data_IF_998500889540
#
_entry.id   IF_998500889540
#
_cell.length_a   1.000
_cell.length_b   1.000
_cell.length_c   1.000
_cell.angle_alpha   90.00
_cell.angle_beta   90.00
_cell.angle_gamma   90.00
#
_symmetry.space_group_name_H-M   'P 1'
#
loop_
_entity.id
_entity.type
_entity.pdbx_description
1 polymer ?
#
# COMPACT_ATOMS: atom_id res chain seq x y z
N UNK A 1 -28.33 13.97 -3.44
CA UNK A 1 -27.85 14.26 -2.28
C UNK A 1 -26.64 13.48 -2.86
N UNK A 2 -25.14 14.09 -2.67
CA UNK A 2 -24.11 13.63 -3.35
C UNK A 2 -23.71 12.56 -2.05
N UNK A 3 -23.69 11.22 -1.91
CA UNK A 3 -23.05 10.26 -1.52
C UNK A 3 -21.51 9.80 -1.29
N UNK A 4 -21.27 10.09 0.32
CA UNK A 4 -20.12 9.91 0.26
C UNK A 4 -19.23 8.90 -0.64
N UNK A 5 -18.13 9.24 -1.25
CA UNK A 5 -17.26 7.92 -2.31
C UNK A 5 -16.56 7.18 -1.00
N UNK A 6 -16.69 5.53 -1.59
CA UNK A 6 -15.95 4.98 -0.78
C UNK A 6 -14.62 4.74 -1.17
N UNK A 7 -13.58 5.06 0.25
CA UNK A 7 -12.36 5.47 -0.13
C UNK A 7 -11.39 4.34 0.22
N UNK A 8 -10.47 3.66 -1.31
CA UNK A 8 -9.61 2.36 -1.25
C UNK A 8 -8.49 2.76 -1.38
N UNK A 9 -7.35 2.30 -0.36
CA UNK A 9 -6.35 2.58 -0.77
C UNK A 9 -5.71 0.93 -0.90
N UNK A 10 -4.63 1.15 -1.81
CA UNK A 10 -4.14 0.02 -2.36
C UNK A 10 -2.36 0.44 -1.51
N UNK A 11 -1.82 -0.77 -1.05
CA UNK A 11 -0.30 -0.36 -0.80
C UNK A 11 0.59 -1.56 -1.30
N UNK A 12 1.74 -1.37 -1.96
CA UNK A 12 2.94 -2.00 -2.17
C UNK A 12 3.79 -1.47 -1.67
N UNK A 13 5.17 -2.18 -1.13
CA UNK A 13 6.78 -1.49 -1.10
C UNK A 13 7.50 -1.32 -2.21
N UNK A 14 7.23 -2.03 -3.42
CA UNK A 14 7.91 -2.35 -4.46
C UNK A 14 9.07 -1.98 -4.73
N UNK A 15 9.98 -2.81 -3.60
CA UNK A 15 11.48 -2.99 -4.20
C UNK A 15 12.51 -3.28 -5.13
N UNK A 16 11.35 -3.94 -6.20
CA UNK A 16 12.09 -4.93 -7.16
C UNK A 16 10.98 -5.33 -8.45
N UNK A 17 10.95 -4.55 -9.46
CA UNK A 17 9.94 -5.11 -10.34
C UNK A 17 8.62 -4.46 -10.61
N UNK A 18 7.90 -4.51 -11.14
CA UNK A 18 6.75 -3.73 -11.58
C UNK A 18 5.62 -4.81 -11.47
N UNK A 19 5.51 -5.92 -10.76
CA UNK A 19 4.90 -6.98 -10.57
C UNK A 19 3.71 -6.68 -9.90
N UNK A 20 4.21 -5.55 -8.57
CA UNK A 20 2.88 -5.38 -7.37
C UNK A 20 2.71 -4.18 -7.27
N UNK A 21 3.00 -3.36 -8.67
CA UNK A 21 2.69 -2.27 -8.78
C UNK A 21 1.64 -2.37 -10.27
N UNK A 22 2.12 -3.35 -10.99
CA UNK A 22 1.10 -3.86 -11.95
C UNK A 22 -0.28 -4.84 -11.25
N UNK A 23 -0.10 -5.19 -10.11
CA UNK A 23 -1.70 -5.70 -9.57
C UNK A 23 -2.16 -4.79 -9.14
N UNK A 24 -1.77 -4.24 -8.03
CA UNK A 24 -2.47 -3.48 -7.76
C UNK A 24 -3.08 -1.57 -8.47
N UNK A 25 -2.56 -1.92 -9.54
CA UNK A 25 -3.44 -1.08 -10.91
C UNK A 25 -4.35 -1.78 -11.20
N UNK A 26 -4.36 -3.07 -11.80
CA UNK A 26 -5.18 -4.13 -12.19
C UNK A 26 -6.36 -4.11 -10.88
N UNK A 27 -6.20 -3.92 -9.52
CA UNK A 27 -7.59 -3.95 -8.84
C UNK A 27 -8.37 -2.87 -8.37
N UNK A 28 -7.74 -1.52 -8.72
CA UNK A 28 -7.64 -0.35 -9.22
C UNK A 28 -8.71 -0.12 -10.23
N UNK A 29 -8.57 -0.71 -10.62
CA UNK A 29 -9.41 -0.70 -12.09
C UNK A 29 -10.60 -1.40 -11.92
N UNK A 30 -10.33 -2.67 -11.59
CA UNK A 30 -11.21 -3.65 -10.86
C UNK A 30 -12.39 -2.86 -9.96
N UNK A 31 -11.77 -2.46 -8.63
CA UNK A 31 -12.36 -1.90 -7.46
C UNK A 31 -13.07 -0.40 -8.20
N UNK A 32 -13.02 -0.02 -8.94
CA UNK A 32 -13.41 1.48 -9.44
C UNK A 32 -14.44 0.81 -10.28
N UNK A 33 -14.56 -0.21 -11.03
CA UNK A 33 -15.68 -0.67 -12.07
C UNK A 33 -16.69 -1.36 -11.18
N UNK A 34 -16.22 -2.36 -9.96
CA UNK A 34 -17.00 -3.18 -9.67
C UNK A 34 -18.02 -2.60 -8.37
N UNK A 35 -17.37 -2.07 -7.09
CA UNK A 35 -17.73 -1.31 -6.35
C UNK A 35 -19.02 -0.34 -6.32
N UNK A 36 -19.03 0.59 -6.97
CA UNK A 36 -20.33 1.39 -7.30
C UNK A 36 -21.58 0.95 -7.63
N UNK A 37 -21.70 -0.17 -8.69
CA UNK A 37 -22.34 -1.51 -8.72
C UNK A 37 -22.96 -2.18 -7.34
N UNK A 38 -22.22 -2.35 -6.31
CA UNK A 38 -22.36 -3.36 -4.79
C UNK A 38 -22.64 -2.42 -4.20
N UNK A 39 -22.13 -1.05 -3.85
CA UNK A 39 -22.22 -0.04 -2.85
C UNK A 39 -22.92 0.79 -3.18
N UNK A 40 -23.28 1.45 -4.25
CA UNK A 40 -24.10 2.37 -4.72
C UNK A 40 -23.48 3.43 -4.12
N UNK A 41 -22.06 3.71 -4.11
CA UNK A 41 -21.54 4.78 -3.78
C UNK A 41 -20.39 5.00 -4.52
N UNK A 42 -19.92 6.01 -5.35
CA UNK A 42 -18.76 5.93 -5.58
C UNK A 42 -17.13 6.08 -4.99
N UNK A 43 -16.48 5.59 -6.07
CA UNK A 43 -15.56 5.24 -5.49
C UNK A 43 -13.88 6.04 -5.80
N UNK A 44 -13.57 6.63 -4.62
CA UNK A 44 -12.06 6.94 -4.79
C UNK A 44 -11.17 6.65 -4.18
N UNK A 45 -9.63 6.70 -4.77
CA UNK A 45 -8.73 5.79 -4.39
C UNK A 45 -7.35 6.27 -4.31
N UNK A 46 -6.13 5.84 -3.30
CA UNK A 46 -4.95 6.10 -3.34
C UNK A 46 -3.79 4.34 -3.37
N UNK A 47 -3.32 4.82 -4.97
CA UNK A 47 -2.48 3.46 -5.23
C UNK A 47 -1.17 4.24 -4.36
N UNK A 48 -0.93 3.64 -3.32
CA UNK A 48 0.49 4.03 -2.31
C UNK A 48 1.76 2.82 -3.13
N UNK A 49 2.93 3.68 -3.70
CA UNK A 49 3.85 2.62 -4.30
C UNK A 49 5.28 3.46 -3.89
N UNK A 50 6.36 2.15 -3.85
CA UNK A 50 7.57 3.06 -3.62
C UNK A 50 8.43 2.93 -4.73
N UNK A 51 7.46 3.09 -6.31
CA UNK A 51 8.34 3.31 -7.17
C UNK A 51 7.62 4.64 -8.07
N UNK A 52 7.95 5.57 -8.88
CA UNK A 52 7.79 6.36 -9.34
C UNK A 52 7.16 5.90 -10.82
N UNK A 53 5.51 5.99 -10.82
CA UNK A 53 4.89 5.33 -12.34
C UNK A 53 5.24 5.81 -13.70
N UNK A 54 5.65 5.11 -13.90
CA UNK A 54 5.91 5.75 -15.96
C UNK A 54 4.31 6.08 -16.23
N UNK A 55 4.38 6.91 -17.31
CA UNK A 55 3.16 7.65 -18.30
C UNK A 55 2.50 6.55 -18.54
N UNK A 56 2.51 5.41 -18.98
CA UNK A 56 1.84 4.14 -19.32
C UNK A 56 1.60 3.78 -18.49
N UNK A 57 1.28 3.77 -16.86
CA UNK A 57 0.30 3.27 -15.82
C UNK A 57 -0.46 4.62 -15.67
N UNK A 58 -1.29 4.08 -15.70
CA UNK A 58 -2.88 5.34 -15.92
C UNK A 58 -3.86 4.48 -15.15
N UNK A 59 -4.46 5.48 -13.74
CA UNK A 59 -4.87 5.15 -12.84
C UNK A 59 -6.58 5.44 -13.28
N UNK A 60 -7.51 4.34 -12.61
CA UNK A 60 -9.52 4.61 -12.72
C UNK A 60 -9.39 6.23 -12.49
N UNK A 61 -10.74 6.68 -13.24
CA UNK A 61 -11.14 7.85 -12.44
C UNK A 61 -11.02 7.99 -11.50
N UNK A 62 -11.17 9.09 -10.28
CA UNK A 62 -11.31 8.94 -9.07
C UNK A 62 -10.18 8.24 -8.24
N UNK A 63 -8.84 7.97 -8.90
CA UNK A 63 -7.61 7.32 -8.18
C UNK A 63 -6.58 8.47 -8.68
N UNK A 64 -5.49 8.13 -7.58
CA UNK A 64 -4.55 9.08 -7.72
C UNK A 64 -2.91 8.32 -6.65
N UNK A 65 -1.93 8.57 -7.14
CA UNK A 65 -0.90 8.16 -6.78
C UNK A 65 -0.62 8.57 -5.26
N UNK A 66 -0.03 8.24 -4.71
CA UNK A 66 1.03 7.96 -3.71
C UNK A 66 2.65 7.43 -3.47
N UNK A 67 3.17 8.09 -4.33
CA UNK A 67 4.90 7.73 -3.95
C UNK A 67 5.89 8.34 -2.91
N UNK A 68 5.78 6.53 -2.02
CA UNK A 68 7.01 6.96 -0.90
C UNK A 68 8.79 6.78 -1.48
N UNK A 69 9.27 7.85 -0.67
CA UNK A 69 10.73 7.07 -1.02
C UNK A 69 11.34 5.87 -1.11
N UNK A 70 11.64 5.32 -2.65
CA UNK A 70 11.86 3.67 -3.02
C UNK A 70 13.09 3.71 -1.75
N UNK A 71 12.92 2.14 -2.14
CA UNK A 71 13.72 1.25 -1.40
C UNK A 71 14.30 0.28 -2.61
N UNK A 72 15.31 -0.33 -2.41
CA UNK A 72 16.01 -0.99 -2.50
C UNK A 72 16.26 -2.57 -2.15
N UNK A 73 15.90 -3.84 -2.66
CA UNK A 73 16.69 -4.89 -1.62
C UNK A 73 18.48 -5.08 -2.09
N UNK A 74 19.07 -5.54 -0.94
CA UNK A 74 20.12 -5.28 -0.75
C UNK A 74 20.86 -6.52 0.60
N UNK A 75 21.36 -7.30 0.06
CA UNK A 75 22.06 -8.45 1.35
C UNK A 75 21.22 -9.14 2.00
N UNK A 76 19.53 -9.30 1.74
CA UNK A 76 18.48 -9.88 2.53
C UNK A 76 18.03 -8.43 3.29
N UNK A 77 18.55 -7.13 3.11
CA UNK A 77 17.22 -5.89 3.71
C UNK A 77 17.47 -4.80 2.71
N UNK A 78 16.02 -4.06 3.43
CA UNK A 78 15.67 -2.63 2.21
C UNK A 78 16.66 -1.66 2.83
N UNK A 79 17.41 -1.23 1.50
CA UNK A 79 17.82 0.33 2.14
C UNK A 79 17.58 1.30 0.94
N UNK A 80 17.99 2.69 1.49
CA UNK A 80 17.11 3.80 0.81
C UNK A 80 17.49 3.79 -0.92
N UNK A 81 16.57 3.88 -1.77
CA UNK A 81 16.91 3.59 -3.41
C UNK A 81 17.58 4.51 -3.88
N UNK A 82 17.51 5.99 -3.60
CA UNK A 82 17.94 7.30 -3.71
C UNK A 82 18.47 8.04 -3.14
N UNK A 83 18.06 8.11 -1.79
CA UNK A 83 18.58 9.04 -0.98
C UNK A 83 19.26 8.52 0.36
N UNK A 84 20.58 9.45 0.52
CA UNK A 84 21.89 8.93 1.20
C UNK A 84 21.92 10.02 2.55
N UNK A 85 20.57 8.50 2.97
CA UNK A 85 19.90 8.66 5.15
C UNK A 85 20.39 7.07 4.92
N UNK A 86 20.33 7.24 6.21
CA UNK A 86 20.14 5.41 7.37
C UNK A 86 19.12 5.13 6.74
N UNK A 87 18.48 3.72 7.27
CA UNK A 87 17.70 3.13 6.42
C UNK A 87 16.88 3.26 7.67
N UNK A 88 16.42 3.83 8.86
CA UNK A 88 16.49 4.15 9.82
C UNK A 88 15.29 5.23 10.17
N UNK A 89 15.93 6.39 9.57
CA UNK A 89 15.74 7.76 8.72
C UNK A 89 14.49 7.21 7.90
N UNK A 90 14.79 6.88 6.64
CA UNK A 90 13.78 6.36 5.91
C UNK A 90 13.04 5.63 5.67
N UNK A 91 12.90 4.88 7.15
CA UNK A 91 11.68 4.31 7.80
C UNK A 91 10.69 4.84 8.44
N UNK A 92 11.25 5.82 9.11
CA UNK A 92 10.40 7.18 9.77
C UNK A 92 9.76 7.87 8.63
N UNK A 93 10.44 8.30 7.53
CA UNK A 93 10.04 9.18 6.94
C UNK A 93 8.62 8.47 6.25
N UNK A 94 8.56 7.62 5.91
CA UNK A 94 7.10 6.53 5.09
C UNK A 94 6.83 6.17 5.99
N UNK A 95 6.66 5.42 7.26
CA UNK A 95 5.73 5.85 8.25
C UNK A 95 5.43 7.00 8.28
N UNK A 96 5.95 8.09 8.43
CA UNK A 96 5.21 9.48 9.33
C UNK A 96 4.36 9.83 7.81
N UNK A 97 4.93 9.38 6.75
CA UNK A 97 3.87 9.79 5.25
C UNK A 97 2.79 8.68 5.17
N UNK A 98 2.67 7.28 5.68
CA UNK A 98 1.66 6.99 5.51
C UNK A 98 0.60 6.73 6.79
N UNK A 99 1.13 7.36 8.22
CA UNK A 99 0.51 7.86 9.81
C UNK A 99 -0.38 8.74 8.89
N UNK A 100 0.09 9.91 8.21
CA UNK A 100 -0.74 11.10 8.07
C UNK A 100 -1.85 10.64 6.76
N UNK A 101 -1.32 9.85 5.68
CA UNK A 101 -2.24 9.48 4.84
C UNK A 101 -3.22 8.98 5.13
N UNK A 102 -3.03 7.64 5.88
CA UNK A 102 -4.27 6.74 6.39
C UNK A 102 -4.95 7.17 7.44
N UNK A 103 -4.55 8.03 8.15
CA UNK A 103 -5.34 9.06 9.32
C UNK A 103 -6.44 10.23 8.28
N UNK A 104 -5.48 10.73 7.64
CA UNK A 104 -6.63 11.98 7.07
C UNK A 104 -7.69 11.56 6.19
N UNK A 105 -7.08 10.70 5.02
CA UNK A 105 -8.13 9.67 3.58
C UNK A 105 -8.85 8.78 4.53
N UNK A 106 -8.38 8.29 5.41
CA UNK A 106 -9.47 7.43 6.24
C UNK A 106 -9.93 6.57 5.43
N UNK A 107 -9.12 4.89 4.66
CA UNK A 107 -9.82 4.28 3.60
C UNK A 107 -10.85 3.42 4.44
N UNK A 108 -11.93 3.01 3.46
CA UNK A 108 -12.56 2.44 4.12
C UNK A 108 -12.39 0.47 3.87
N UNK A 109 -11.34 0.67 2.67
CA UNK A 109 -10.99 -0.26 2.29
C UNK A 109 -9.08 -0.06 2.17
N UNK A 110 -8.51 -0.64 2.61
CA UNK A 110 -7.10 -0.90 2.58
C UNK A 110 -6.73 -2.21 2.45
N UNK A 111 -6.17 -2.55 1.23
CA UNK A 111 -5.47 -3.45 0.68
C UNK A 111 -3.85 -3.38 0.29
N UNK A 112 -3.39 -4.54 1.54
CA UNK A 112 -2.03 -4.58 1.44
C UNK A 112 -0.97 -5.53 0.83
N UNK A 113 -0.52 -5.67 0.09
CA UNK A 113 -0.11 -6.48 -1.18
C UNK A 113 1.66 -7.26 -0.18
N UNK A 114 1.56 -8.52 -0.22
CA UNK A 114 2.27 -9.51 1.01
C UNK A 114 3.04 -9.51 1.84
N UNK A 115 3.17 -8.24 2.08
CA UNK A 115 3.51 -7.92 3.53
C UNK A 115 3.06 -6.98 4.65
N UNK A 116 3.06 -7.79 5.75
CA UNK A 116 1.03 -7.37 6.48
C UNK A 116 1.82 -5.95 6.70
N UNK A 117 2.87 -5.79 7.36
CA UNK A 117 3.35 -4.21 8.22
C UNK A 117 4.44 -3.85 6.78
N UNK A 118 4.46 -3.98 5.60
CA UNK A 118 5.51 -3.35 5.22
C UNK A 118 6.72 -3.50 5.07
N UNK A 119 7.41 -2.28 4.56
CA UNK A 119 8.79 -2.46 4.75
C UNK A 119 9.46 -1.81 6.10
N UNK A 120 10.27 -2.44 6.76
CA UNK A 120 10.72 -2.60 8.20
C UNK A 120 9.71 -2.13 8.53
N UNK A 121 8.23 -2.72 8.69
CA UNK A 121 6.85 -2.61 9.46
C UNK A 121 6.61 -1.06 9.58
N UNK A 122 6.83 -0.55 8.75
CA UNK A 122 6.59 0.95 8.77
C UNK A 122 5.00 1.23 8.48
N UNK A 123 4.07 0.16 8.33
CA UNK A 123 2.71 -0.18 8.50
C UNK A 123 1.88 -0.03 9.81
N UNK A 124 2.79 -0.62 10.73
CA UNK A 124 2.54 -1.04 12.06
C UNK A 124 1.31 -0.32 12.63
N UNK A 125 2.98 1.12 13.17
CA UNK A 125 1.48 2.20 13.45
C UNK A 125 0.38 2.61 12.95
N UNK A 126 0.42 3.29 11.75
CA UNK A 126 -0.57 3.49 10.71
C UNK A 126 -1.41 2.59 10.85
N UNK A 127 -1.06 1.03 10.92
CA UNK A 127 -2.58 0.20 10.68
C UNK A 127 -3.33 0.27 12.32
N UNK A 128 -2.23 0.37 13.49
CA UNK A 128 -2.78 0.62 14.91
C UNK A 128 -3.85 1.61 14.81
N UNK A 129 -3.18 3.01 14.34
CA UNK A 129 -4.30 4.05 14.63
C UNK A 129 -5.18 3.98 13.63
N UNK A 130 -5.35 3.99 12.57
CA UNK A 130 -6.09 3.41 11.60
C UNK A 130 -7.73 2.21 12.37
N UNK A 131 -7.16 1.28 12.83
CA UNK A 131 -8.33 0.45 13.65
C UNK A 131 -8.88 1.16 14.57
N UNK A 132 -7.94 1.76 15.31
CA UNK A 132 -8.79 2.78 16.72
C UNK A 132 -9.53 3.79 15.89
N UNK A 133 -8.88 4.58 15.06
CA UNK A 133 -9.81 5.79 14.53
C UNK A 133 -10.96 5.20 13.55
N UNK A 134 -10.96 4.23 13.04
CA UNK A 134 -11.42 4.24 12.15
C UNK A 134 -11.88 2.62 11.68
N UNK A 135 -12.51 1.99 13.23
CA UNK A 135 -12.51 0.55 13.18
C UNK A 135 -13.92 -0.06 12.15
N UNK A 136 -14.07 0.13 11.91
CA UNK A 136 -15.19 -0.18 10.44
C UNK A 136 -14.44 -0.39 9.02
N UNK A 137 -13.54 0.03 9.23
CA UNK A 137 -12.25 -0.05 7.86
C UNK A 137 -11.94 -1.72 7.77
N UNK A 138 -12.12 -1.82 6.54
CA UNK A 138 -11.30 -3.18 5.72
C UNK A 138 -10.33 -3.68 5.59
N UNK A 139 -9.47 -4.35 6.38
CA UNK A 139 -7.88 -4.17 6.12
C UNK A 139 -7.39 -5.81 5.45
N UNK A 140 -7.33 -5.83 4.04
CA UNK A 140 -7.28 -7.06 3.31
C UNK A 140 -5.44 -7.58 2.88
N UNK A 141 -4.82 -8.25 3.57
CA UNK A 141 -3.68 -8.93 3.04
C UNK A 141 -3.77 -9.85 1.47
N UNK A 142 -3.26 -9.08 0.54
CA UNK A 142 -2.96 -9.81 -0.80
C UNK A 142 -1.48 -11.04 -0.27
N UNK A 143 -2.45 -12.01 -0.53
CA UNK A 143 -1.15 -12.89 -0.30
C UNK A 143 -1.11 -13.74 -2.34
N UNK A 144 0.75 -13.86 -2.37
CA UNK A 144 0.89 -14.80 -3.55
C UNK A 144 0.73 -16.25 -3.03
N UNK A 145 1.22 -16.69 -4.30
CA UNK A 145 1.24 -18.08 -4.65
C UNK A 145 2.42 -18.16 -3.07
N UNK A 146 2.22 -19.42 -2.77
CA UNK A 146 3.56 -19.81 -1.81
C UNK A 146 4.30 -20.07 -2.55
N UNK A 147 5.72 -19.34 -2.39
CA UNK A 147 6.99 -20.08 -3.37
C UNK A 147 7.96 -19.99 -2.71
N UNK A 148 8.11 -19.76 -1.60
CA UNK A 148 8.72 -19.85 -0.44
C UNK A 148 8.95 -20.77 0.04
N UNK A 149 9.81 -21.81 0.88
CA UNK A 149 9.98 -22.71 2.19
C UNK A 149 9.15 -21.74 3.26
N UNK A 150 8.38 -22.76 4.34
CA UNK A 150 7.93 -22.03 5.21
C UNK A 150 8.73 -21.35 6.16
N UNK A 151 9.82 -21.66 6.39
CA UNK A 151 10.88 -21.14 7.08
C UNK A 151 11.49 -19.56 6.65
N UNK A 152 11.28 -19.47 5.19
CA UNK A 152 11.52 -18.16 4.77
C UNK A 152 10.50 -17.24 4.80
N UNK A 153 9.06 -17.67 4.22
CA UNK A 153 8.19 -16.94 4.93
C UNK A 153 7.95 -16.47 6.23
N UNK A 154 8.09 -17.49 7.25
CA UNK A 154 8.41 -16.85 8.70
C UNK A 154 9.31 -15.99 8.69
N UNK A 155 10.51 -15.94 8.14
CA UNK A 155 11.75 -14.73 8.66
C UNK A 155 11.20 -13.52 8.04
N UNK A 156 10.72 -13.69 6.99
CA UNK A 156 9.84 -12.36 5.86
C UNK A 156 8.93 -11.52 6.88
N UNK A 157 8.44 -12.37 7.82
CA UNK A 157 6.90 -12.02 8.80
C UNK A 157 7.61 -11.75 10.17
N UNK A 158 8.49 -12.05 10.31
CA UNK A 158 9.20 -11.51 11.92
C UNK A 158 10.03 -10.67 11.75
N UNK A 159 10.83 -10.09 10.67
CA UNK A 159 11.19 -8.57 10.45
C UNK A 159 10.02 -7.16 9.95
#
# INVERSE_FOLDING_TARGET
MTTVPLRVALYSHDAKGLGHLRRNLALAHHLARALPGLTGRDVTGLVITGLAPGQEYRLPDGFDWLVLPGVKKSGGSYLPQQLRIAREDLSLIRGALLSGVLSTFAPDLLIIDRHPYGVHQELREPLTHLRRAHPAARVVLGLREVLDTPATVQREWDE
#
